data_IF_512783307625
#
_entry.id   IF_512783307625
#
_cell.length_a   1.000
_cell.length_b   1.000
_cell.length_c   1.000
_cell.angle_alpha   90.00
_cell.angle_beta   90.00
_cell.angle_gamma   90.00
#
_symmetry.space_group_name_H-M   'P 1'
#
loop_
_entity.id
_entity.type
_entity.pdbx_description
1 polymer ?
#
# COMPACT_ATOMS: atom_id res chain seq x y z
N UNK A 1 15.28 28.25 -6.49
CA UNK A 1 13.75 28.45 -5.56
C UNK A 1 13.43 28.03 -4.50
N UNK A 2 14.39 27.94 -3.27
CA UNK A 2 13.94 27.43 -1.84
C UNK A 2 12.10 27.28 -1.84
N UNK A 3 11.73 27.09 -1.84
CA UNK A 3 10.06 27.03 -1.56
C UNK A 3 9.88 27.17 -0.36
N UNK A 4 10.08 28.44 0.54
CA UNK A 4 10.01 28.62 1.95
C UNK A 4 8.79 28.04 2.32
N UNK A 5 8.44 26.83 2.43
CA UNK A 5 7.71 26.42 3.39
C UNK A 5 8.75 24.75 4.08
N UNK A 6 8.56 26.05 5.86
CA UNK A 6 9.25 25.00 6.87
C UNK A 6 8.22 24.00 6.93
N UNK A 7 8.45 22.82 5.92
CA UNK A 7 7.50 21.51 6.52
C UNK A 7 8.70 20.72 7.00
N UNK A 8 8.55 20.59 8.15
CA UNK A 8 9.31 19.41 9.25
C UNK A 8 9.57 18.36 8.14
N UNK A 9 10.92 17.81 8.42
CA UNK A 9 10.89 16.72 7.38
C UNK A 9 10.09 15.58 7.39
N UNK A 10 9.34 15.14 8.62
CA UNK A 10 8.13 14.17 8.65
C UNK A 10 7.23 14.61 7.53
N UNK A 11 6.80 16.05 7.01
CA UNK A 11 5.67 16.32 6.27
C UNK A 11 6.14 16.51 4.99
N UNK A 12 7.30 16.49 4.71
CA UNK A 12 7.78 16.15 3.48
C UNK A 12 8.08 14.93 2.71
N UNK A 13 8.41 14.07 3.62
CA UNK A 13 8.25 12.70 3.39
C UNK A 13 7.24 12.06 3.46
N UNK A 14 5.96 12.29 4.34
CA UNK A 14 5.05 12.11 4.09
C UNK A 14 3.93 12.43 2.86
N UNK A 15 4.65 13.77 2.14
CA UNK A 15 3.96 14.31 1.06
C UNK A 15 4.41 13.26 -0.25
N UNK A 16 5.69 13.33 -0.22
CA UNK A 16 6.09 12.72 -1.07
C UNK A 16 5.79 11.29 -0.86
N UNK A 17 5.93 10.40 -0.36
CA UNK A 17 4.89 8.99 -0.25
C UNK A 17 3.41 9.31 -0.71
N UNK A 18 3.09 10.09 0.52
CA UNK A 18 1.53 10.04 -0.27
C UNK A 18 0.88 10.55 -1.64
N UNK A 19 1.82 11.30 -2.08
CA UNK A 19 1.51 11.59 -3.39
C UNK A 19 1.93 9.87 -4.76
N UNK A 20 3.00 9.51 -4.74
CA UNK A 20 3.56 8.37 -5.38
C UNK A 20 2.48 7.07 -5.01
N UNK A 21 1.80 6.69 -3.62
CA UNK A 21 1.10 5.59 -3.59
C UNK A 21 -0.59 6.25 -3.87
N UNK A 22 -0.93 7.40 -3.66
CA UNK A 22 -2.05 8.05 -4.55
C UNK A 22 -2.50 7.69 -5.69
N UNK A 23 -1.26 7.73 -6.60
CA UNK A 23 -1.19 7.67 -8.17
C UNK A 23 -1.59 5.95 -8.25
N UNK A 24 -1.08 4.89 -7.66
CA UNK A 24 -0.97 3.71 -7.67
C UNK A 24 -2.45 2.86 -7.01
N UNK A 25 -2.67 3.70 -6.03
CA UNK A 25 -4.41 3.85 -5.52
C UNK A 25 -5.32 3.95 -6.35
N UNK A 26 -5.09 5.39 -7.03
CA UNK A 26 -6.61 5.19 -8.30
C UNK A 26 -6.25 4.68 -9.05
N UNK A 27 -5.30 3.49 -10.07
CA UNK A 27 -5.34 3.14 -10.41
C UNK A 27 -5.62 1.64 -10.28
N UNK A 28 -5.22 1.33 -9.19
CA UNK A 28 -6.21 -0.26 -8.07
C UNK A 28 -7.59 0.03 -8.49
N UNK A 29 -8.21 1.13 -7.73
CA UNK A 29 -9.29 1.18 -7.06
C UNK A 29 -10.14 1.73 -9.05
N UNK A 30 -9.40 2.10 -9.69
CA UNK A 30 -10.38 1.96 -11.18
C UNK A 30 -10.21 0.53 -11.74
N UNK A 31 -8.63 -0.07 -12.00
CA UNK A 31 -8.90 -1.75 -12.05
C UNK A 31 -9.75 -2.48 -11.78
N UNK A 32 -10.30 -2.10 -10.53
CA UNK A 32 -11.57 -2.57 -9.62
C UNK A 32 -12.52 -2.93 -9.72
N UNK A 33 -13.08 -1.26 -10.86
CA UNK A 33 -13.87 -1.08 -10.28
C UNK A 33 -14.65 -1.47 -12.61
N UNK A 34 -13.44 -1.92 -13.00
CA UNK A 34 -13.55 -2.08 -14.36
C UNK A 34 -13.62 -3.62 -14.71
N UNK A 35 -13.21 -4.22 -13.38
CA UNK A 35 -13.17 -5.68 -13.17
C UNK A 35 -14.64 -6.36 -13.22
N UNK A 36 -15.53 -5.66 -12.58
CA UNK A 36 -16.22 -6.03 -12.12
C UNK A 36 -17.68 -6.66 -13.62
N UNK A 37 -17.89 -7.16 -14.20
CA UNK A 37 -18.83 -7.81 -15.49
C UNK A 37 -19.54 -6.85 -15.97
N UNK A 38 -19.68 -6.63 -16.61
CA UNK A 38 -20.59 -5.39 -18.01
C UNK A 38 -21.73 -6.35 -18.06
N UNK A 39 -21.98 -7.49 -17.58
CA UNK A 39 -23.46 -8.21 -17.71
C UNK A 39 -24.49 -7.79 -16.46
N UNK A 40 -23.18 -7.56 -15.47
CA UNK A 40 -23.95 -7.56 -14.18
C UNK A 40 -24.61 -5.80 -14.48
N UNK A 41 -24.09 -5.04 -14.62
CA UNK A 41 -24.21 -3.85 -14.93
C UNK A 41 -25.85 -3.78 -15.80
N UNK A 42 -25.71 -4.30 -16.94
CA UNK A 42 -26.73 -4.26 -17.51
C UNK A 42 -28.18 -5.16 -17.29
N UNK A 43 -27.91 -6.40 -16.46
CA UNK A 43 -29.27 -6.93 -15.91
C UNK A 43 -29.52 -6.08 -14.91
N UNK A 44 -28.62 -5.48 -13.88
CA UNK A 44 -29.43 -3.95 -13.40
C UNK A 44 -30.03 -3.32 -13.41
N UNK A 45 -29.83 -2.75 -14.74
CA UNK A 45 -30.33 -1.56 -15.53
C UNK A 45 -31.94 -2.20 -16.16
N UNK A 46 -31.70 -3.66 -16.54
CA UNK A 46 -33.00 -4.08 -16.96
C UNK A 46 -34.31 -4.33 -15.83
N UNK A 47 -33.59 -4.16 -14.44
CA UNK A 47 -34.43 -4.68 -13.80
C UNK A 47 -35.15 -3.05 -12.87
N UNK A 48 -34.55 -1.87 -13.41
CA UNK A 48 -35.00 -0.75 -13.50
C UNK A 48 -33.98 -0.19 -12.22
N UNK A 49 -32.78 -0.42 -12.22
CA UNK A 49 -32.03 -0.05 -10.77
C UNK A 49 -31.38 1.04 -11.58
N UNK A 50 -31.05 2.35 -11.03
CA UNK A 50 -29.96 3.47 -10.81
C UNK A 50 -29.24 3.41 -11.00
N UNK A 51 -28.17 4.17 -11.59
CA UNK A 51 -26.90 3.93 -12.00
C UNK A 51 -26.37 4.00 -10.20
N UNK A 52 -26.23 4.85 -9.30
CA UNK A 52 -26.06 4.64 -7.95
C UNK A 52 -26.00 3.74 -7.18
N UNK A 53 -27.46 2.76 -7.54
CA UNK A 53 -27.79 1.70 -6.53
C UNK A 53 -27.03 0.51 -7.23
N UNK A 54 -27.25 0.46 -8.77
CA UNK A 54 -25.62 -0.16 -8.96
C UNK A 54 -24.62 0.09 -8.86
N UNK A 55 -23.95 0.85 -8.48
CA UNK A 55 -22.74 1.68 -7.95
C UNK A 55 -22.44 0.67 -6.55
N UNK A 56 -23.39 1.39 -6.06
CA UNK A 56 -23.44 1.21 -4.42
C UNK A 56 -23.41 -0.53 -4.09
N UNK A 57 -24.79 -0.90 -4.76
CA UNK A 57 -24.99 -2.49 -4.38
C UNK A 57 -24.51 -3.48 -5.07
N UNK A 58 -23.90 -3.24 -6.44
CA UNK A 58 -23.29 -4.27 -7.19
C UNK A 58 -21.80 -4.65 -7.51
N UNK A 59 -21.50 -3.30 -8.03
CA UNK A 59 -20.09 -2.92 -8.29
C UNK A 59 -19.29 -2.71 -7.32
N UNK A 60 -19.08 -1.65 -6.84
CA UNK A 60 -18.34 -1.70 -5.39
C UNK A 60 -17.96 -2.66 -4.46
N UNK A 61 -18.94 -3.35 -3.88
CA UNK A 61 -18.65 -4.46 -2.96
C UNK A 61 -18.06 -5.83 -3.84
N UNK A 62 -18.46 -5.60 -5.18
CA UNK A 62 -17.73 -6.75 -6.08
C UNK A 62 -15.78 -6.03 -6.13
N UNK A 63 -16.08 -5.03 -6.49
CA UNK A 63 -14.46 -4.09 -6.93
C UNK A 63 -13.71 -4.42 -5.46
N UNK A 64 -14.41 -3.72 -4.31
CA UNK A 64 -13.92 -3.76 -3.05
C UNK A 64 -13.38 -5.09 -2.95
N UNK A 65 -13.60 -6.44 -2.84
CA UNK A 65 -13.22 -7.77 -3.00
C UNK A 65 -11.55 -7.90 -3.49
N UNK A 66 -11.58 -7.77 -5.07
CA UNK A 66 -10.80 -7.77 -5.95
C UNK A 66 -10.01 -6.46 -5.36
N UNK A 67 -10.14 -5.67 -4.62
CA UNK A 67 -8.88 -4.26 -4.62
C UNK A 67 -8.47 -4.59 -3.33
N UNK A 68 -9.02 -5.39 -2.46
CA UNK A 68 -8.19 -5.15 -1.24
C UNK A 68 -6.82 -5.76 -1.18
N UNK A 69 -6.34 -7.18 -1.61
CA UNK A 69 -5.10 -7.87 -1.77
C UNK A 69 -3.90 -7.11 -2.57
N UNK A 70 -4.22 -6.46 -3.60
CA UNK A 70 -3.33 -5.62 -4.60
C UNK A 70 -2.63 -3.88 -3.50
N UNK A 71 -3.98 -3.50 -2.72
CA UNK A 71 -3.52 -2.56 -1.62
C UNK A 71 -2.72 -3.41 -0.07
N UNK A 72 -2.99 -4.19 -0.22
CA UNK A 72 -2.14 -5.22 1.18
C UNK A 72 -0.74 -5.36 0.52
N UNK A 73 -0.91 -5.64 -0.59
CA UNK A 73 0.84 -5.95 -1.08
C UNK A 73 1.23 -4.12 -1.14
N UNK A 74 0.69 -3.18 -2.13
CA UNK A 74 1.17 -2.08 -1.83
C UNK A 74 1.42 -1.16 -0.53
N UNK A 75 0.60 -1.58 0.46
CA UNK A 75 1.24 -1.13 2.01
C UNK A 75 2.50 -1.67 2.25
N UNK A 76 2.60 -3.22 1.81
CA UNK A 76 4.15 -3.62 2.41
C UNK A 76 5.02 -3.27 1.40
N UNK A 77 5.09 -2.75 0.07
CA UNK A 77 5.92 -2.10 -0.51
C UNK A 77 6.32 -0.58 0.06
N UNK A 78 5.18 0.30 0.54
CA UNK A 78 5.52 1.54 1.31
C UNK A 78 6.12 1.64 2.54
N UNK A 79 5.69 0.13 3.34
CA UNK A 79 6.62 0.03 4.72
C UNK A 79 7.75 -0.06 4.40
N UNK A 80 8.51 -0.70 3.21
CA UNK A 80 9.57 -0.68 3.02
C UNK A 80 10.48 1.08 2.34
N UNK A 81 9.68 1.71 1.82
CA UNK A 81 10.26 2.82 1.27
C UNK A 81 10.35 3.69 1.86
N UNK A 82 9.33 3.98 3.12
CA UNK A 82 9.30 4.76 4.48
C UNK A 82 11.15 4.59 4.62
N UNK A 83 11.69 3.29 4.82
CA UNK A 83 12.54 3.39 5.38
C UNK A 83 14.17 4.15 4.52
N UNK A 84 13.33 4.20 3.53
CA UNK A 84 14.64 4.74 2.11
C UNK A 84 14.54 6.50 2.43
N UNK A 85 13.05 6.75 2.94
CA UNK A 85 13.19 8.31 3.37
C UNK A 85 13.49 8.82 4.96
N UNK A 86 13.92 7.92 5.38
CA UNK A 86 14.66 7.80 6.75
C UNK A 86 16.35 8.02 6.48
N UNK A 87 16.68 7.09 5.30
CA UNK A 87 17.83 7.88 4.70
C UNK A 87 18.38 9.10 4.57
N UNK A 88 17.28 10.33 3.96
CA UNK A 88 17.09 11.35 3.40
C UNK A 88 17.41 12.15 4.75
N UNK A 89 17.37 11.73 6.16
CA UNK A 89 17.86 12.31 7.17
C UNK A 89 16.61 13.00 7.78
N UNK A 90 15.34 12.81 7.21
CA UNK A 90 14.37 14.18 7.55
C UNK A 90 13.32 12.91 8.25
N UNK A 91 12.81 11.66 8.92
CA UNK A 91 12.50 11.21 9.62
C UNK A 91 13.47 10.35 10.57
N UNK A 92 13.04 10.45 11.95
CA UNK A 92 13.59 9.54 13.00
C UNK A 92 12.84 8.18 12.92
N UNK A 93 13.53 7.21 11.82
CA UNK A 93 12.98 5.91 11.79
C UNK A 93 14.18 4.97 12.22
N UNK A 94 13.76 3.78 12.78
CA UNK A 94 14.70 2.70 12.82
C UNK A 94 15.90 2.58 11.99
N UNK A 95 16.06 3.22 10.83
CA UNK A 95 17.09 3.05 9.98
C UNK A 95 17.89 3.89 10.48
N UNK A 96 17.43 5.54 10.74
CA UNK A 96 18.19 6.60 11.37
C UNK A 96 18.68 5.87 12.69
N UNK A 97 17.95 5.70 13.87
CA UNK A 97 18.22 4.74 15.09
C UNK A 97 19.41 3.93 14.78
N UNK A 98 19.22 2.87 13.74
CA UNK A 98 20.88 1.95 13.58
C UNK A 98 21.80 2.49 13.27
N UNK A 99 21.45 4.03 12.32
CA UNK A 99 22.56 4.63 11.74
C UNK A 99 23.38 5.38 12.66
N UNK A 100 22.46 6.17 13.93
CA UNK A 100 23.40 7.05 15.03
C UNK A 100 23.97 6.07 15.84
N UNK A 101 23.59 4.99 15.74
CA UNK A 101 24.09 3.66 17.34
C UNK A 101 25.46 2.99 16.00
N UNK A 102 25.28 2.86 15.16
CA UNK A 102 26.51 2.35 14.44
C UNK A 102 27.44 3.46 13.97
N UNK A 103 27.06 4.35 13.63
CA UNK A 103 28.01 5.69 14.05
C UNK A 103 28.92 6.01 15.43
N UNK A 104 28.63 6.43 16.35
CA UNK A 104 29.05 6.11 17.73
C UNK A 104 30.00 4.94 18.14
N UNK A 105 29.99 4.10 17.26
CA UNK A 105 30.81 2.51 17.44
C UNK A 105 31.52 2.46 16.37
N UNK A 106 31.95 3.10 15.20
CA UNK A 106 32.34 2.84 14.09
C UNK A 106 32.62 1.60 13.48
N UNK A 107 30.53 1.18 14.00
CA UNK A 107 29.99 -0.41 13.69
C UNK A 107 29.48 -0.41 12.46
N UNK A 108 28.83 0.52 11.33
CA UNK A 108 27.89 1.39 10.42
C UNK A 108 27.84 -0.02 9.91
N UNK A 109 28.29 -1.43 9.66
CA UNK A 109 27.92 -2.61 8.51
C UNK A 109 27.28 -3.13 9.66
N UNK A 110 27.70 -3.71 10.95
CA UNK A 110 26.72 -4.07 11.78
C UNK A 110 25.33 -3.68 12.04
N UNK A 111 25.26 -2.22 12.22
CA UNK A 111 24.07 -1.59 12.04
C UNK A 111 22.87 -1.82 10.91
N UNK A 112 23.75 -1.48 9.99
CA UNK A 112 22.68 -1.88 8.30
C UNK A 112 22.52 -3.44 8.62
N UNK A 113 23.01 -4.17 9.49
CA UNK A 113 22.55 -5.73 9.06
C UNK A 113 21.20 -5.90 9.68
N UNK A 114 21.68 -5.64 11.52
CA UNK A 114 20.42 -5.18 12.10
C UNK A 114 19.42 -4.57 11.52
N UNK A 115 19.85 -3.63 11.38
CA UNK A 115 18.12 -2.98 10.24
C UNK A 115 17.91 -3.82 9.32
N UNK A 116 18.25 -4.69 8.62
CA UNK A 116 18.09 -5.56 7.17
C UNK A 116 17.04 -6.58 8.22
N UNK A 117 18.02 -7.03 9.27
CA UNK A 117 17.14 -8.33 9.55
C UNK A 117 15.25 -7.69 10.59
N UNK A 118 15.45 -6.85 11.31
CA UNK A 118 14.43 -6.33 11.45
C UNK A 118 13.50 -6.10 10.46
N UNK A 119 13.92 -5.56 8.89
CA UNK A 119 12.71 -4.96 7.95
C UNK A 119 12.21 -6.23 7.43
N UNK A 120 13.44 -7.69 7.86
CA UNK A 120 13.01 -8.71 6.81
C UNK A 120 12.03 -9.26 7.78
N UNK A 121 11.77 -9.49 8.94
CA UNK A 121 10.78 -9.88 10.17
C UNK A 121 9.24 -9.42 9.98
N UNK A 122 9.81 -7.86 9.45
CA UNK A 122 8.35 -7.25 9.60
C UNK A 122 7.86 -7.70 8.16
N UNK A 123 8.78 -7.56 6.93
CA UNK A 123 7.72 -8.03 5.84
C UNK A 123 7.75 -9.86 5.83
N UNK A 124 8.14 -10.56 6.33
CA UNK A 124 7.32 -11.87 6.85
C UNK A 124 6.37 -11.44 7.17
N UNK A 125 6.24 -10.73 7.93
CA UNK A 125 4.88 -11.31 9.33
C UNK A 125 3.55 -10.38 8.56
N UNK A 126 4.01 -9.06 7.88
CA UNK A 126 2.65 -8.47 6.70
C UNK A 126 2.37 -9.74 5.52
N UNK A 127 3.84 -9.79 5.39
CA UNK A 127 3.43 -10.87 3.93
C UNK A 127 2.30 -12.33 4.23
N UNK A 128 2.67 -12.85 5.28
CA UNK A 128 1.84 -13.86 6.00
C UNK A 128 0.22 -13.35 6.01
N UNK A 129 0.48 -11.81 7.18
CA UNK A 129 -0.82 -11.54 6.58
C UNK A 129 -1.68 -11.17 5.72
N UNK A 130 -0.93 -10.46 4.72
CA UNK A 130 -1.72 -10.33 3.10
C UNK A 130 -1.67 -12.20 2.75
N UNK A 131 -1.12 -12.90 2.77
CA UNK A 131 -1.48 -14.00 2.36
C UNK A 131 -2.66 -15.05 2.95
N UNK A 132 -2.95 -14.34 4.42
CA UNK A 132 -4.37 -15.23 4.81
C UNK A 132 -5.66 -14.10 4.23
N UNK A 133 -5.18 -13.08 3.86
CA UNK A 133 -6.53 -12.81 3.36
C UNK A 133 -6.71 -12.59 2.28
N UNK A 134 -5.73 -12.85 1.32
CA UNK A 134 -5.40 -13.76 -0.26
C UNK A 134 -6.56 -15.01 -0.04
N UNK A 135 -5.75 -15.57 0.57
CA UNK A 135 -6.60 -17.29 0.87
C UNK A 135 -8.29 -17.32 1.38
N UNK A 136 -8.87 -16.26 2.03
CA UNK A 136 -10.09 -15.83 2.42
C UNK A 136 -10.61 -15.41 1.36
N UNK A 137 -10.35 -14.27 0.68
CA UNK A 137 -10.70 -13.44 -0.57
C UNK A 137 -10.70 -14.30 -2.05
N UNK A 138 -9.68 -14.82 -2.31
CA UNK A 138 -9.13 -16.46 -3.48
C UNK A 138 -10.29 -16.81 -3.42
N UNK A 139 -11.15 -17.81 -2.82
CA UNK A 139 -12.19 -18.73 -2.81
C UNK A 139 -12.98 -18.11 -3.89
N UNK A 140 -13.20 -17.15 -4.53
CA UNK A 140 -14.60 -16.34 -5.05
C UNK A 140 -13.89 -16.09 -6.75
N UNK A 141 -12.25 -16.26 -6.78
CA UNK A 141 -11.94 -15.93 -8.31
C UNK A 141 -11.23 -16.67 -8.92
N UNK A 142 -11.00 -17.60 -8.40
CA UNK A 142 -10.42 -18.83 -9.62
C UNK A 142 -11.26 -19.79 -10.38
N UNK A 143 -12.14 -19.35 -10.63
CA UNK A 143 -13.37 -19.53 -11.30
C UNK A 143 -13.65 -18.86 -12.71
N UNK A 144 -12.97 -18.02 -12.54
CA UNK A 144 -13.27 -16.53 -13.74
C UNK A 144 -12.03 -16.54 -14.77
N UNK A 145 -11.03 -17.28 -14.67
CA UNK A 145 -10.03 -17.63 -15.95
C UNK A 145 -10.10 -18.95 -16.50
#
# INVERSE_FOLDING_TARGET
>A
PQLCILLSGMSRGALALGLNYRSYMTEIMRAGIQSVDAGQREAAKAMGMTQFQIMRFIVLPQAMRLVIPPIGNQFIAMLKDTSLISVTGFVWELLWRAQKQGRANFRSLEALLIAAVFYWIITIIFSAFQAQIELRLSRGYRSAL
#
